data_IF_008974610119
#
_entry.id   IF_008974610119
#
_cell.length_a   1.000
_cell.length_b   1.000
_cell.length_c   1.000
_cell.angle_alpha   90.00
_cell.angle_beta   90.00
_cell.angle_gamma   90.00
#
_symmetry.space_group_name_H-M   'P 1'
#
loop_
_entity.id
_entity.type
_entity.pdbx_description
1 polymer ?
#
# COMPACT_ATOMS: atom_id res chain seq x y z
N UNK A 1 -27.84 -8.83 -11.30
CA UNK A 1 -28.77 -9.09 -10.14
C UNK A 1 -28.87 -7.88 -9.11
N UNK A 2 -29.94 -7.80 -8.04
CA UNK A 2 -29.98 -6.40 -7.36
C UNK A 2 -28.41 -5.99 -6.30
N UNK A 3 -28.00 -7.42 -6.07
CA UNK A 3 -27.06 -7.66 -5.46
C UNK A 3 -25.41 -6.83 -6.36
N UNK A 4 -25.82 -6.85 -7.19
CA UNK A 4 -24.02 -6.45 -8.55
C UNK A 4 -24.19 -5.40 -8.39
N UNK A 5 -25.57 -4.77 -8.51
CA UNK A 5 -26.27 -2.80 -8.20
C UNK A 5 -25.48 -2.66 -7.46
N UNK A 6 -25.60 -2.96 -6.41
CA UNK A 6 -25.47 -2.57 -5.01
C UNK A 6 -24.02 -2.44 -4.93
N UNK A 7 -23.33 -3.66 -5.25
CA UNK A 7 -21.71 -3.92 -5.19
C UNK A 7 -21.00 -2.85 -5.64
N UNK A 8 -21.77 -2.11 -7.08
CA UNK A 8 -21.01 -1.70 -8.20
C UNK A 8 -21.18 0.00 -7.84
N UNK A 9 -22.18 0.16 -6.86
CA UNK A 9 -22.54 1.68 -6.08
C UNK A 9 -21.67 1.89 -4.83
N UNK A 10 -21.71 0.48 -3.84
CA UNK A 10 -20.56 0.93 -2.78
C UNK A 10 -18.86 0.77 -3.28
N UNK A 11 -18.30 -0.17 -4.45
CA UNK A 11 -17.37 0.09 -4.64
C UNK A 11 -16.96 1.23 -5.59
N UNK A 12 -17.83 1.85 -6.31
CA UNK A 12 -17.28 3.35 -6.59
C UNK A 12 -17.64 4.17 -5.81
N UNK A 13 -18.58 4.45 -5.12
CA UNK A 13 -18.30 5.38 -3.67
C UNK A 13 -16.59 5.34 -2.62
N UNK A 14 -16.72 4.02 -2.53
CA UNK A 14 -15.09 3.68 -2.24
C UNK A 14 -13.94 4.45 -3.20
N UNK A 15 -14.10 3.64 -4.16
CA UNK A 15 -12.92 4.09 -5.00
C UNK A 15 -13.08 5.90 -5.33
N UNK A 16 -14.08 6.65 -5.28
CA UNK A 16 -14.23 8.15 -5.12
C UNK A 16 -13.70 8.41 -4.19
N UNK A 17 -13.51 8.40 -3.10
CA UNK A 17 -13.13 8.60 -1.65
C UNK A 17 -11.89 8.28 -1.77
N UNK A 18 -10.96 7.60 -1.98
CA UNK A 18 -9.76 7.48 -2.53
C UNK A 18 -9.47 8.09 -3.74
N UNK A 19 -9.78 7.84 -4.57
CA UNK A 19 -9.27 8.96 -5.62
C UNK A 19 -9.27 10.56 -5.26
N UNK A 20 -10.21 11.14 -4.54
CA UNK A 20 -10.38 12.19 -4.31
C UNK A 20 -10.38 12.58 -3.12
N UNK A 21 -9.15 11.93 -2.09
CA UNK A 21 -8.62 11.89 -1.01
C UNK A 21 -9.64 12.20 0.34
N UNK A 22 -10.85 11.78 0.31
CA UNK A 22 -11.77 12.23 1.07
C UNK A 22 -11.38 10.85 2.64
N UNK A 23 -12.32 11.86 3.03
CA UNK A 23 -12.35 11.16 4.88
C UNK A 23 -13.37 10.14 4.71
N UNK A 24 -12.90 9.20 5.29
CA UNK A 24 -13.96 7.69 5.52
C UNK A 24 -15.31 7.92 6.47
N UNK A 25 -14.73 9.18 7.60
CA UNK A 25 -15.78 9.52 8.20
C UNK A 25 -16.83 10.19 7.84
N UNK A 26 -16.36 11.12 6.72
CA UNK A 26 -17.29 11.70 5.52
C UNK A 26 -17.85 10.97 4.51
N UNK A 27 -17.25 9.98 4.51
CA UNK A 27 -18.11 8.89 3.74
C UNK A 27 -19.27 8.37 3.72
N UNK A 28 -19.12 7.91 5.23
CA UNK A 28 -20.45 7.41 6.32
C UNK A 28 -21.14 8.18 6.12
N UNK A 29 -20.82 9.62 6.66
CA UNK A 29 -21.70 10.43 6.91
C UNK A 29 -22.59 10.43 5.28
N UNK A 30 -22.08 10.87 4.49
CA UNK A 30 -22.59 10.96 3.03
C UNK A 30 -23.48 9.66 2.45
N UNK A 31 -23.39 8.04 3.06
CA UNK A 31 -24.01 7.40 2.97
C UNK A 31 -25.30 7.63 4.21
N UNK A 32 -25.36 8.20 4.80
CA UNK A 32 -26.80 8.49 5.45
C UNK A 32 -27.41 9.54 5.00
N UNK A 33 -26.62 10.72 3.93
CA UNK A 33 -27.63 11.26 3.50
C UNK A 33 -28.00 11.05 2.52
N UNK A 34 -27.40 10.20 1.83
CA UNK A 34 -27.94 9.22 0.51
C UNK A 34 -29.16 8.65 0.85
N UNK A 35 -29.42 7.87 1.83
CA UNK A 35 -30.69 7.33 2.43
C UNK A 35 -31.59 8.09 2.21
N UNK A 36 -31.83 9.22 2.90
CA UNK A 36 -32.32 10.48 3.36
C UNK A 36 -33.02 11.24 1.62
N UNK A 37 -31.84 11.41 0.87
CA UNK A 37 -32.64 11.66 0.03
C UNK A 37 -32.73 11.11 -0.63
N UNK A 38 -33.27 9.69 -0.98
CA UNK A 38 -33.43 8.79 -2.07
C UNK A 38 -34.18 7.39 -1.04
N UNK A 39 -35.02 8.50 -0.20
CA UNK A 39 -35.68 7.22 0.42
C UNK A 39 -37.22 6.14 -0.12
N UNK A 40 -37.13 5.92 -1.43
CA UNK A 40 -37.53 5.58 -2.33
C UNK A 40 -36.64 4.40 -3.31
N UNK A 41 -35.53 4.19 -2.89
CA UNK A 41 -34.35 3.59 -3.53
C UNK A 41 -34.36 2.45 -2.95
N UNK A 42 -34.56 1.45 -3.07
CA UNK A 42 -34.34 0.07 -2.55
C UNK A 42 -32.48 0.06 -2.76
N UNK A 43 -31.59 0.28 -3.79
CA UNK A 43 -29.85 0.23 -3.50
C UNK A 43 -29.75 1.24 -2.52
N UNK A 44 -30.07 2.49 -2.60
CA UNK A 44 -29.69 3.56 -1.45
C UNK A 44 -29.55 3.08 -0.28
N UNK A 45 -31.08 2.76 -0.07
CA UNK A 45 -31.76 2.17 1.71
C UNK A 45 -30.39 0.86 1.62
N UNK A 46 -30.10 -0.04 1.32
CA UNK A 46 -29.11 -1.42 1.35
C UNK A 46 -27.39 -0.78 1.16
N UNK A 47 -27.13 0.82 0.92
CA UNK A 47 -25.87 0.75 1.20
C UNK A 47 -25.31 0.60 2.63
N UNK A 48 -24.28 -0.13 2.55
CA UNK A 48 -23.87 -0.64 4.03
C UNK A 48 -22.26 -0.06 4.31
N UNK A 49 -21.77 0.17 3.12
CA UNK A 49 -20.75 0.76 3.11
C UNK A 49 -19.84 1.35 3.61
N UNK A 50 -20.32 1.90 5.13
CA UNK A 50 -20.43 2.60 6.03
C UNK A 50 -19.13 3.01 6.77
N UNK A 51 -17.92 1.95 6.71
CA UNK A 51 -16.55 1.96 7.16
C UNK A 51 -15.58 1.61 5.87
N UNK A 52 -14.09 1.32 6.66
CA UNK A 52 -13.38 0.84 5.92
C UNK A 52 -13.17 -0.37 5.79
N UNK A 53 -14.12 -0.92 6.13
CA UNK A 53 -14.16 -2.50 5.33
C UNK A 53 -14.45 -3.00 4.30
N UNK A 54 -15.03 -2.18 3.65
CA UNK A 54 -14.92 -2.56 2.01
C UNK A 54 -13.18 -2.33 1.05
N UNK A 55 -12.82 -0.94 1.37
CA UNK A 55 -11.91 -0.42 1.23
C UNK A 55 -10.62 -1.92 1.41
N UNK A 56 -10.64 -1.92 2.67
CA UNK A 56 -9.21 -2.75 3.66
C UNK A 56 -9.52 -4.33 3.27
N UNK A 57 -10.76 -4.49 2.85
CA UNK A 57 -11.20 -6.14 3.29
C UNK A 57 -11.46 -7.03 1.92
N UNK A 58 -11.47 -5.42 0.79
CA UNK A 58 -12.07 -6.81 -0.54
C UNK A 58 -10.83 -5.49 -1.32
N UNK A 59 -11.14 -4.19 -1.77
CA UNK A 59 -10.29 -3.89 -2.54
C UNK A 59 -8.97 -3.80 -2.51
N UNK A 60 -8.28 -3.61 -1.42
CA UNK A 60 -6.82 -3.43 -1.09
C UNK A 60 -6.01 -4.82 -1.50
N UNK A 61 -6.77 -6.07 -0.81
CA UNK A 61 -6.29 -7.30 -1.24
C UNK A 61 -6.18 -7.68 -2.57
N UNK A 62 -7.55 -7.33 -3.24
CA UNK A 62 -7.92 -7.36 -4.69
C UNK A 62 -6.32 -6.96 -5.40
N UNK A 63 -6.54 -4.99 -5.26
CA UNK A 63 -5.39 -4.08 -5.85
C UNK A 63 -3.79 -5.16 -5.28
N UNK A 64 -3.56 -5.48 -4.25
CA UNK A 64 -2.09 -6.04 -4.35
C UNK A 64 -2.00 -7.42 -4.78
N UNK A 65 -3.53 -8.04 -4.69
CA UNK A 65 -3.24 -9.38 -5.81
C UNK A 65 -2.76 -9.28 -7.41
N UNK A 66 -3.42 -8.34 -7.73
CA UNK A 66 -3.29 -7.08 -9.03
C UNK A 66 -1.83 -7.03 -9.08
N UNK A 67 -1.17 -6.21 -8.66
CA UNK A 67 0.20 -5.77 -8.68
C UNK A 67 0.90 -7.15 -8.25
N UNK A 68 1.05 -7.71 -7.85
CA UNK A 68 2.09 -9.32 -7.50
C UNK A 68 1.96 -9.76 -8.56
N UNK A 69 0.61 -10.01 -9.25
CA UNK A 69 0.62 -10.99 -10.74
C UNK A 69 1.31 -10.33 -11.35
N UNK A 70 1.28 -8.50 -11.53
CA UNK A 70 2.08 -8.14 -12.72
C UNK A 70 3.65 -8.18 -12.46
N UNK A 71 3.73 -7.79 -11.09
CA UNK A 71 5.58 -7.92 -11.04
C UNK A 71 5.68 -9.49 -11.45
N UNK A 72 5.37 -10.77 -11.17
CA UNK A 72 5.43 -11.82 -11.60
C UNK A 72 5.36 -12.04 -13.37
N UNK A 73 5.37 -10.99 -13.67
CA UNK A 73 5.74 -11.25 -15.47
C UNK A 73 6.04 -10.41 -15.74
N UNK A 74 7.17 -9.41 -15.00
CA UNK A 74 8.34 -8.89 -15.56
C UNK A 74 10.04 -9.49 -14.96
N UNK A 75 10.57 -8.84 -15.60
CA UNK A 75 12.25 -9.56 -15.13
C UNK A 75 12.24 -8.88 -13.95
N UNK A 76 12.21 -7.86 -13.51
CA UNK A 76 13.25 -6.94 -12.48
C UNK A 76 11.85 -5.61 -11.90
N UNK A 77 12.17 -5.52 -10.71
CA UNK A 77 11.95 -4.56 -9.88
C UNK A 77 12.53 -4.26 -8.63
N UNK A 78 11.96 -2.77 -7.93
CA UNK A 78 12.63 -1.97 -7.35
C UNK A 78 10.99 -2.00 -6.00
N UNK A 79 11.81 -1.64 -4.64
CA UNK A 79 11.17 -1.69 -3.88
C UNK A 79 11.74 -0.48 -3.37
N UNK A 80 10.45 0.69 -2.35
CA UNK A 80 11.21 1.93 -1.20
C UNK A 80 10.01 1.22 -0.23
N UNK A 81 10.99 1.59 0.67
CA UNK A 81 9.82 1.43 2.27
C UNK A 81 10.35 3.14 2.50
N UNK A 82 9.45 3.22 4.11
CA UNK A 82 9.45 4.70 4.60
C UNK A 82 9.22 4.53 6.14
N UNK A 83 9.23 4.78 7.23
CA UNK A 83 8.85 4.87 8.52
C UNK A 83 8.24 5.71 8.57
N UNK A 84 7.09 5.47 8.81
CA UNK A 84 6.09 6.85 10.05
C UNK A 84 5.90 6.56 11.41
N UNK A 85 5.81 7.41 11.96
CA UNK A 85 5.83 7.40 13.79
C UNK A 85 4.16 7.87 13.88
N UNK A 86 3.32 6.85 14.06
CA UNK A 86 1.61 7.02 14.89
C UNK A 86 1.81 6.76 16.67
N UNK A 87 2.41 7.54 17.33
CA UNK A 87 2.23 7.03 18.79
C UNK A 87 4.02 6.51 19.20
N UNK A 88 3.46 5.31 19.66
CA UNK A 88 4.66 3.82 19.86
C UNK A 88 4.32 2.99 18.75
N UNK A 89 3.20 3.30 17.85
CA UNK A 89 3.77 2.22 16.66
C UNK A 89 4.32 2.84 15.28
N UNK A 90 4.57 2.23 14.90
CA UNK A 90 5.81 2.54 13.73
C UNK A 90 5.41 1.62 12.31
N UNK A 91 4.80 2.45 11.36
CA UNK A 91 4.45 2.55 10.07
C UNK A 91 5.21 2.01 9.14
N UNK A 92 5.43 1.07 8.23
CA UNK A 92 6.74 0.77 7.34
C UNK A 92 5.88 0.67 6.35
N UNK A 93 5.37 1.32 4.83
CA UNK A 93 4.87 1.18 3.78
C UNK A 93 5.99 0.31 3.33
N UNK A 94 5.48 -0.89 2.45
CA UNK A 94 6.81 -1.54 1.59
C UNK A 94 5.56 -0.89 0.04
N UNK A 95 6.68 -0.36 -0.86
CA UNK A 95 6.18 0.10 -2.18
C UNK A 95 6.80 -0.36 -3.07
N UNK A 96 6.49 -1.07 -4.24
CA UNK A 96 7.17 -1.41 -5.29
C UNK A 96 7.04 -0.43 -6.39
N UNK A 97 8.20 -0.45 -7.49
CA UNK A 97 8.24 -0.12 -8.77
C UNK A 97 8.83 -0.64 -9.88
N UNK A 98 7.87 -0.77 -10.95
CA UNK A 98 8.11 -1.81 -12.10
C UNK A 98 8.09 -1.33 -13.30
N UNK A 99 8.28 -1.97 -14.88
CA UNK A 99 8.43 -1.13 -16.29
C UNK A 99 7.53 -2.49 -16.42
N UNK A 100 5.92 -2.35 -16.64
CA UNK A 100 4.80 -2.84 -17.13
C UNK A 100 4.89 -2.71 -18.41
N UNK A 101 4.42 -3.44 -19.41
CA UNK A 101 4.12 -3.39 -20.94
C UNK A 101 3.33 -1.88 -21.21
N UNK A 102 2.81 -1.58 -20.45
CA UNK A 102 2.13 -0.19 -20.52
C UNK A 102 2.81 0.92 -19.81
N UNK A 103 4.12 0.93 -19.45
CA UNK A 103 5.15 1.87 -18.47
C UNK A 103 5.00 1.58 -17.01
N UNK A 104 6.12 2.68 -16.58
CA UNK A 104 6.17 2.82 -15.10
C UNK A 104 5.15 2.74 -14.26
N UNK A 105 4.71 1.57 -13.40
CA UNK A 105 3.58 1.26 -12.25
C UNK A 105 4.18 1.27 -10.70
N UNK A 106 3.51 1.97 -10.04
CA UNK A 106 3.43 1.86 -8.49
C UNK A 106 2.66 0.94 -8.20
N UNK A 107 2.71 0.74 -6.68
CA UNK A 107 1.81 -0.06 -5.99
C UNK A 107 2.27 -0.52 -4.48
N UNK A 108 1.29 -0.90 -4.10
CA UNK A 108 2.24 -0.96 -2.58
C UNK A 108 1.70 -2.41 -2.10
N UNK A 109 2.56 -3.12 -1.59
CA UNK A 109 2.91 -4.54 -0.95
C UNK A 109 1.85 -4.79 -0.07
N UNK A 110 2.41 -3.78 1.22
CA UNK A 110 2.50 -4.12 2.54
C UNK A 110 2.29 -2.80 3.37
N UNK A 111 1.45 -2.56 4.19
CA UNK A 111 2.04 -2.11 5.75
C UNK A 111 2.25 -3.01 6.71
N UNK A 112 3.25 -2.64 7.27
CA UNK A 112 3.96 -3.41 8.28
C UNK A 112 3.61 -2.45 9.98
N UNK A 113 2.85 -2.96 10.93
CA UNK A 113 3.35 -2.09 12.37
C UNK A 113 3.95 -2.61 12.95
N UNK A 114 5.04 -2.41 13.53
CA UNK A 114 6.03 -2.78 14.38
C UNK A 114 6.44 -1.49 15.34
N UNK A 115 6.84 -2.47 16.60
CA UNK A 115 7.24 -1.32 17.57
C UNK A 115 9.03 -0.95 17.43
N UNK A 116 9.82 -1.66 17.10
CA UNK A 116 11.21 -1.35 17.02
C UNK A 116 11.20 -1.00 14.95
N UNK A 117 12.31 -0.32 14.84
CA UNK A 117 12.87 -0.20 13.64
C UNK A 117 14.35 -0.14 13.51
N UNK A 118 14.90 -1.62 13.99
CA UNK A 118 16.58 -1.71 14.37
C UNK A 118 16.26 -2.08 12.60
N UNK A 119 17.94 -2.24 11.98
CA UNK A 119 17.76 -2.97 10.54
C UNK A 119 17.26 -4.16 10.12
N UNK A 120 17.68 -5.28 11.16
CA UNK A 120 17.31 -6.56 11.05
C UNK A 120 15.56 -6.49 10.80
N UNK A 121 14.99 -5.57 11.75
CA UNK A 121 13.87 -5.87 12.07
C UNK A 121 12.75 -5.53 10.57
N UNK A 122 13.70 -4.36 9.91
CA UNK A 122 13.33 -4.05 9.00
C UNK A 122 13.50 -4.70 7.37
N UNK A 123 14.73 -5.44 7.71
CA UNK A 123 15.57 -6.18 6.97
C UNK A 123 14.10 -7.77 6.59
N UNK A 124 14.17 -7.82 7.68
CA UNK A 124 13.26 -9.47 8.36
C UNK A 124 11.93 -9.26 7.75
N UNK A 125 11.29 -7.82 8.05
CA UNK A 125 9.74 -7.57 7.64
C UNK A 125 9.92 -7.69 5.73
N UNK A 126 10.70 -6.64 5.66
CA UNK A 126 10.74 -6.59 3.85
C UNK A 126 10.78 -8.12 2.84
N UNK A 127 11.93 -8.93 3.67
CA UNK A 127 12.07 -9.95 3.16
C UNK A 127 10.55 -10.98 3.10
N UNK A 128 10.14 -11.25 4.56
CA UNK A 128 8.93 -11.31 4.62
C UNK A 128 7.99 -11.27 3.79
N UNK A 129 7.81 -10.17 3.51
CA UNK A 129 6.71 -9.17 2.18
C UNK A 129 7.13 -9.93 0.97
N UNK A 130 8.37 -9.94 0.62
CA UNK A 130 8.74 -10.56 -0.98
C UNK A 130 8.94 -12.37 -0.70
N UNK A 131 8.71 -12.77 0.59
CA UNK A 131 8.77 -14.61 0.39
C UNK A 131 7.02 -14.66 0.00
N UNK A 132 6.43 -13.59 0.90
CA UNK A 132 4.81 -14.11 1.08
C UNK A 132 4.30 -13.73 0.00
N UNK A 133 4.40 -12.72 -0.72
CA UNK A 133 3.85 -13.03 -2.00
C UNK A 133 4.94 -13.06 -3.35
N UNK A 134 5.04 -14.09 -2.94
CA UNK A 134 6.02 -15.35 -3.96
C UNK A 134 7.43 -14.58 -4.73
N UNK A 135 7.63 -13.34 -4.10
CA UNK A 135 8.64 -12.33 -5.01
C UNK A 135 10.14 -12.69 -4.63
N UNK A 136 10.89 -13.10 -6.16
CA UNK A 136 12.35 -13.68 -6.07
C UNK A 136 12.66 -12.77 -5.59
N UNK A 137 13.74 -12.59 -4.81
CA UNK A 137 14.77 -11.73 -4.52
C UNK A 137 15.84 -11.57 -5.38
N UNK A 138 16.16 -12.25 -6.35
CA UNK A 138 16.88 -12.08 -7.86
C UNK A 138 16.38 -11.37 -8.74
N UNK A 139 15.42 -10.59 -9.17
CA UNK A 139 14.59 -9.96 -9.51
C UNK A 139 14.44 -8.27 -9.05
N UNK A 140 14.71 -8.20 -7.28
CA UNK A 140 15.23 -6.88 -7.20
C UNK A 140 16.55 -6.01 -7.48
N UNK A 141 16.19 -5.12 -8.36
CA UNK A 141 17.24 -4.22 -8.75
C UNK A 141 17.78 -3.27 -7.51
N UNK A 142 16.83 -2.43 -6.97
CA UNK A 142 17.21 -1.15 -6.13
C UNK A 142 16.21 -1.64 -4.85
N UNK A 143 17.02 -0.91 -4.14
CA UNK A 143 16.34 -0.72 -2.66
C UNK A 143 16.42 0.72 -2.40
N UNK A 144 15.11 1.39 -1.96
CA UNK A 144 15.32 2.73 -1.95
C UNK A 144 14.46 3.33 -0.46
N UNK A 145 15.11 4.09 0.15
CA UNK A 145 14.96 4.28 1.32
C UNK A 145 15.49 5.96 1.88
N UNK A 146 15.11 6.56 2.73
CA UNK A 146 15.93 7.75 3.70
C UNK A 146 17.14 7.57 4.02
N UNK A 147 18.16 8.67 3.79
CA UNK A 147 19.63 8.05 4.71
C UNK A 147 19.75 8.16 5.77
N UNK A 148 18.97 7.70 6.79
CA UNK A 148 18.75 7.48 8.39
C UNK A 148 19.84 6.64 8.41
N UNK A 149 20.90 6.29 9.50
CA UNK A 149 21.98 5.53 9.88
C UNK A 149 21.25 4.15 10.29
N UNK A 150 20.10 3.68 9.82
CA UNK A 150 19.03 2.53 9.77
C UNK A 150 19.36 2.16 8.64
N UNK A 151 18.75 2.62 7.68
CA UNK A 151 18.81 2.56 6.31
C UNK A 151 20.04 2.46 5.46
N UNK A 152 21.40 3.50 5.45
CA UNK A 152 22.39 3.32 4.65
C UNK A 152 23.18 3.98 5.29
N UNK A 153 23.72 3.23 6.92
CA UNK A 153 25.40 4.06 7.48
C UNK A 153 26.06 3.19 7.05
N UNK A 154 27.38 3.06 7.53
CA UNK A 154 28.87 2.32 6.87
C UNK A 154 29.07 0.85 7.37
N UNK A 155 28.06 0.73 8.34
CA UNK A 155 28.35 -0.64 9.10
C UNK A 155 27.53 -1.54 8.74
N UNK A 156 26.00 -1.56 9.74
CA UNK A 156 24.79 -2.05 9.98
C UNK A 156 23.86 -1.58 9.71
N UNK A 157 23.22 -1.68 8.37
CA UNK A 157 22.11 -0.91 7.87
C UNK A 157 21.25 -1.98 6.58
N UNK A 158 19.82 -1.64 6.76
CA UNK A 158 19.12 -2.39 5.86
C UNK A 158 19.68 -2.46 4.47
N UNK A 159 20.43 -1.71 3.92
CA UNK A 159 21.15 -1.94 2.28
C UNK A 159 22.04 -2.79 2.53
N UNK A 160 23.00 -2.69 2.93
CA UNK A 160 24.06 -3.34 3.52
C UNK A 160 23.96 -5.36 3.91
N UNK A 161 22.67 -5.31 4.50
CA UNK A 161 21.75 -6.61 4.94
C UNK A 161 21.50 -7.45 3.68
N UNK A 162 20.58 -6.45 2.88
CA UNK A 162 20.85 -7.07 1.73
C UNK A 162 21.35 -7.17 0.18
N UNK A 163 22.33 -6.00 0.56
CA UNK A 163 23.55 -6.26 -0.67
C UNK A 163 24.51 -7.87 -0.44
N UNK A 164 24.32 -8.15 0.98
CA UNK A 164 25.01 -9.68 1.31
C UNK A 164 23.98 -10.73 0.18
N UNK A 165 22.61 -10.55 0.02
CA UNK A 165 22.05 -11.66 -0.71
C UNK A 165 22.15 -11.33 -2.13
N UNK A 166 22.23 -9.53 -2.50
CA UNK A 166 22.42 -9.36 -3.91
C UNK A 166 23.27 -8.65 -4.49
N UNK A 167 24.35 -9.10 -4.72
CA UNK A 167 25.71 -8.00 -4.85
C UNK A 167 25.45 -7.09 -5.57
N UNK A 168 24.50 -6.77 -7.05
CA UNK A 168 24.24 -6.08 -7.58
C UNK A 168 23.61 -5.26 -7.31
N UNK A 169 23.18 -5.05 -6.01
CA UNK A 169 21.65 -3.78 -5.60
C UNK A 169 22.16 -2.60 -6.01
N UNK A 170 21.64 -1.94 -6.46
CA UNK A 170 21.70 -0.50 -6.65
C UNK A 170 20.68 0.38 -5.41
N UNK A 171 21.39 1.27 -5.40
CA UNK A 171 20.90 2.09 -3.91
C UNK A 171 19.69 3.04 -4.28
N UNK A 172 18.46 2.90 -4.62
CA UNK A 172 17.41 3.85 -4.97
C UNK A 172 17.29 5.04 -4.35
N UNK A 173 17.25 6.04 -4.81
CA UNK A 173 16.66 7.19 -3.34
C UNK A 173 14.97 6.85 -3.59
N UNK A 174 14.60 7.56 -2.31
CA UNK A 174 13.51 7.53 -2.14
C UNK A 174 12.50 8.46 -2.93
N UNK A 175 11.07 7.70 -3.50
CA UNK A 175 10.83 7.93 -4.73
C UNK A 175 10.19 9.42 -4.23
N UNK A 176 10.32 10.99 -5.04
CA UNK A 176 8.89 11.33 -4.36
C UNK A 176 7.62 11.86 -4.72
N UNK A 177 6.86 10.95 -5.38
CA UNK A 177 5.97 10.94 -5.85
C UNK A 177 5.25 9.68 -4.67
N UNK A 178 5.87 8.88 -4.16
CA UNK A 178 5.23 7.67 -3.05
C UNK A 178 5.25 9.09 -1.65
N UNK A 179 6.09 9.68 -1.25
CA UNK A 179 5.55 10.31 -0.03
C UNK A 179 4.43 11.20 -0.35
N UNK A 180 3.68 11.26 -1.19
CA UNK A 180 2.55 11.77 -1.77
C UNK A 180 1.63 10.47 -1.44
N UNK A 181 1.83 9.54 -1.81
CA UNK A 181 1.20 8.66 -2.31
C UNK A 181 0.83 7.60 -0.86
N UNK A 182 2.14 7.46 0.11
CA UNK A 182 2.30 7.55 1.66
C UNK A 182 1.82 7.96 2.45
N UNK A 183 1.54 9.69 2.34
CA UNK A 183 1.04 10.44 3.18
C UNK A 183 -0.58 10.28 3.09
N UNK A 184 -1.03 9.77 1.86
CA UNK A 184 -2.73 9.69 1.54
C UNK A 184 -2.96 8.50 2.01
N UNK A 185 -2.46 7.21 1.82
CA UNK A 185 -2.75 5.98 1.99
C UNK A 185 -2.60 5.87 3.51
N UNK A 186 -1.49 6.86 4.37
CA UNK A 186 -1.27 6.91 5.77
C UNK A 186 -2.65 7.69 6.45
N UNK A 187 -2.66 8.91 5.85
CA UNK A 187 -4.36 9.50 5.84
C UNK A 187 -5.49 8.72 5.59
N UNK A 188 -5.53 7.80 4.61
CA UNK A 188 -6.88 7.14 4.73
C UNK A 188 -6.69 5.48 5.62
N UNK A 189 -5.60 5.22 5.99
CA UNK A 189 -5.84 4.18 7.00
C UNK A 189 -5.81 4.53 8.39
N UNK A 190 -5.40 5.87 8.82
CA UNK A 190 -5.46 6.63 10.20
C UNK A 190 -6.44 7.33 10.45
N UNK A 191 -7.86 7.67 9.79
CA UNK A 191 -9.02 8.48 10.20
C UNK A 191 -9.86 7.08 9.73
#
# INVERSE_FOLDING_TARGET
>A
TELNKLCAVEGAMVFYTVKHSRSYISHACTINIIKKCFPDSSTAKNITCDKTKHACNVLAPSLTSYIVNEIQNVSFFSICYDTSNKGNVKMVPIVVQFFSKTGVKHGILEFIEQMHESADDLFANIKYVLEANELKLNQLVSLGSDNTNVNVSNHHNVFALFEKFLPGLIKGKKYSNIKISISHSITIFLI
#
